data_IF_919694655326
#
_entry.id   IF_919694655326
#
_cell.length_a   1.000
_cell.length_b   1.000
_cell.length_c   1.000
_cell.angle_alpha   90.00
_cell.angle_beta   90.00
_cell.angle_gamma   90.00
#
_symmetry.space_group_name_H-M   'P 1'
#
loop_
_entity.id
_entity.type
_entity.pdbx_description
1 polymer ?
#
# COMPACT_ATOMS: atom_id res chain seq x y z
N UNK A 1 -2.52 -4.90 -19.33
CA UNK A 1 -2.35 -6.44 -18.77
C UNK A 1 -4.00 -7.55 -19.15
N UNK A 2 -3.67 -8.03 -19.50
CA UNK A 2 -4.99 -8.84 -19.51
C UNK A 2 -5.19 -9.19 -18.00
N UNK A 3 -7.01 -9.45 -17.59
CA UNK A 3 -7.71 -9.67 -16.72
C UNK A 3 -7.52 -11.63 -16.06
N UNK A 4 -7.40 -12.39 -17.51
CA UNK A 4 -6.48 -13.69 -16.83
C UNK A 4 -5.45 -13.42 -16.20
N UNK A 5 -4.25 -12.71 -16.19
CA UNK A 5 -3.30 -12.50 -15.24
C UNK A 5 -3.67 -12.59 -13.80
N UNK A 6 -4.51 -10.95 -13.86
CA UNK A 6 -5.17 -11.15 -12.10
C UNK A 6 -5.98 -11.71 -11.51
N UNK A 7 -6.42 -13.15 -12.15
CA UNK A 7 -6.70 -14.32 -11.23
C UNK A 7 -5.88 -15.11 -10.76
N UNK A 8 -4.23 -15.16 -10.88
CA UNK A 8 -3.24 -15.37 -10.17
C UNK A 8 -3.13 -14.87 -9.00
N UNK A 9 -3.94 -13.58 -8.43
CA UNK A 9 -3.76 -13.18 -6.91
C UNK A 9 -4.18 -13.89 -6.10
N UNK A 10 -4.16 -13.46 -5.04
CA UNK A 10 -4.79 -14.54 -4.39
C UNK A 10 -5.23 -13.47 -3.00
N UNK A 11 -6.90 -13.88 -2.32
CA UNK A 11 -6.85 -12.51 -1.19
C UNK A 11 -5.86 -12.78 -0.04
N UNK A 12 -5.20 -11.80 0.35
CA UNK A 12 -4.97 -11.39 1.81
C UNK A 12 -4.72 -10.29 2.87
N UNK A 13 -4.57 -10.73 4.08
CA UNK A 13 -5.19 -9.39 4.95
C UNK A 13 -4.66 -8.02 4.75
N UNK A 14 -5.41 -7.08 5.16
CA UNK A 14 -4.93 -5.77 4.85
C UNK A 14 -3.37 -5.47 5.34
N UNK A 15 -3.42 -5.86 6.84
CA UNK A 15 -1.92 -6.17 7.29
C UNK A 15 -1.05 -6.95 6.50
N UNK A 16 -1.26 -7.96 5.69
CA UNK A 16 0.51 -8.54 4.83
C UNK A 16 0.03 -7.99 3.99
N UNK A 17 -0.61 -7.15 3.23
CA UNK A 17 -0.67 -6.84 2.02
C UNK A 17 0.23 -5.02 2.62
N UNK A 18 0.22 -4.53 3.60
CA UNK A 18 0.87 -3.55 4.09
C UNK A 18 2.05 -4.24 4.17
N UNK A 19 2.16 -4.89 4.81
CA UNK A 19 3.86 -5.36 5.26
C UNK A 19 4.41 -5.78 3.68
N UNK A 20 4.20 -6.82 3.18
CA UNK A 20 4.54 -6.95 1.30
C UNK A 20 4.75 -5.16 0.91
N UNK A 21 4.04 -4.32 0.97
CA UNK A 21 4.21 -3.27 0.04
C UNK A 21 5.37 -2.07 1.18
N UNK A 22 5.36 -2.01 2.11
CA UNK A 22 5.99 -1.45 2.99
C UNK A 22 7.49 -2.27 2.25
N UNK A 23 7.66 -3.10 2.53
CA UNK A 23 9.18 -4.06 2.30
C UNK A 23 9.12 -3.79 1.04
N UNK A 24 8.65 -3.14 0.11
CA UNK A 24 8.86 -2.61 -1.14
C UNK A 24 9.32 -0.91 -1.31
N UNK A 25 8.11 -0.39 -0.21
CA UNK A 25 9.17 0.98 -0.63
C UNK A 25 10.64 1.13 0.18
N UNK A 26 10.73 0.70 1.06
CA UNK A 26 12.27 0.21 1.80
C UNK A 26 13.44 0.04 1.01
N UNK A 27 12.81 -0.88 -0.20
CA UNK A 27 14.00 -0.92 -1.53
C UNK A 27 13.84 -0.10 -2.46
N UNK A 28 12.62 1.15 -2.61
CA UNK A 28 12.92 2.60 -3.10
C UNK A 28 13.04 3.68 -1.94
N UNK A 29 13.32 3.56 -1.04
CA UNK A 29 13.83 5.09 -0.37
C UNK A 29 14.76 5.86 -1.31
N UNK A 30 15.94 5.28 -1.51
CA UNK A 30 17.45 5.68 -2.07
C UNK A 30 17.40 6.07 -3.43
N UNK A 31 15.99 5.77 -4.33
CA UNK A 31 15.83 6.11 -5.60
C UNK A 31 15.24 7.54 -5.93
N UNK A 32 16.19 8.36 -6.92
CA UNK A 32 15.98 9.45 -7.65
C UNK A 32 14.42 9.49 -7.80
N UNK A 33 13.63 8.62 -8.49
CA UNK A 33 11.79 8.54 -8.49
C UNK A 33 11.52 7.21 -7.46
N UNK A 34 11.12 7.45 -6.36
CA UNK A 34 11.14 5.97 -6.09
C UNK A 34 9.36 5.57 -6.26
N UNK A 35 9.01 4.73 -6.67
CA UNK A 35 7.54 3.63 -6.45
C UNK A 35 6.98 3.69 -5.67
N UNK A 36 6.28 4.36 -5.05
CA UNK A 36 5.66 4.03 -3.51
C UNK A 36 4.09 3.29 -3.71
N UNK A 37 3.70 2.39 -2.85
CA UNK A 37 1.80 2.34 -2.78
C UNK A 37 0.90 3.45 -2.59
N UNK A 38 0.48 3.57 -3.30
CA UNK A 38 -0.90 4.58 -2.91
C UNK A 38 -2.09 3.97 -2.77
N UNK A 39 -2.38 4.21 -1.45
CA UNK A 39 -3.46 3.34 -0.79
C UNK A 39 -5.04 4.46 -0.42
N UNK A 40 -5.94 3.92 -0.07
CA UNK A 40 -6.74 3.92 0.36
C UNK A 40 -7.49 3.08 1.07
N UNK A 41 -7.57 3.54 2.74
CA UNK A 41 -7.82 2.61 3.70
C UNK A 41 -8.80 2.97 3.88
N UNK A 42 -9.87 2.63 4.35
CA UNK A 42 -10.94 1.91 5.37
C UNK A 42 -10.88 1.46 6.68
N UNK A 43 -11.18 2.58 7.44
CA UNK A 43 -11.10 2.58 8.85
C UNK A 43 -12.24 1.76 9.82
N UNK A 44 -11.97 1.55 10.60
CA UNK A 44 -13.30 1.22 11.27
C UNK A 44 -14.50 2.21 11.71
N UNK A 45 -15.65 2.24 11.43
CA UNK A 45 -16.47 3.19 11.79
C UNK A 45 -16.69 4.10 10.38
N UNK A 46 -16.15 3.55 9.11
CA UNK A 46 -16.61 4.21 8.18
C UNK A 46 -15.49 5.55 7.48
N UNK A 47 -14.71 5.59 8.34
CA UNK A 47 -13.65 6.56 8.27
C UNK A 47 -12.54 5.77 6.78
N UNK A 48 -12.38 6.96 5.60
CA UNK A 48 -11.62 6.82 4.33
C UNK A 48 -10.43 7.77 4.70
N UNK A 49 -9.45 6.92 4.36
CA UNK A 49 -8.02 7.83 4.35
C UNK A 49 -7.10 7.58 3.18
N UNK A 50 -6.77 8.43 2.50
CA UNK A 50 -5.56 7.66 1.41
C UNK A 50 -4.13 8.80 1.29
N UNK A 51 -3.56 8.15 0.46
CA UNK A 51 -1.73 8.84 0.29
C UNK A 51 -1.61 7.65 -0.13
N UNK A 52 -0.05 8.08 -0.42
CA UNK A 52 1.07 7.24 -0.25
C UNK A 52 1.77 6.43 1.12
N UNK A 53 2.00 5.24 1.06
CA UNK A 53 2.61 4.50 2.27
C UNK A 53 4.20 5.09 1.84
N UNK A 54 4.06 5.88 3.58
CA UNK A 54 5.46 6.26 3.37
C UNK A 54 6.19 5.47 4.97
N UNK A 55 5.41 5.01 5.92
CA UNK A 55 5.86 4.12 6.72
C UNK A 55 5.12 3.21 7.05
N UNK A 56 5.23 2.02 7.58
CA UNK A 56 4.88 1.18 8.38
C UNK A 56 5.37 0.11 9.47
N UNK A 57 4.97 0.41 10.81
CA UNK A 57 5.89 0.01 11.55
C UNK A 57 4.73 -1.12 11.93
N UNK A 58 6.17 -2.63 11.59
CA UNK A 58 5.36 -3.91 11.83
C UNK A 58 5.02 -4.52 12.80
N UNK A 59 5.75 -4.17 14.38
CA UNK A 59 5.74 -4.30 15.56
C UNK A 59 4.73 -3.56 16.24
N UNK A 60 4.30 -2.85 16.12
CA UNK A 60 3.06 -1.76 16.46
C UNK A 60 1.69 -1.79 15.67
N UNK A 61 1.75 -1.93 14.31
CA UNK A 61 1.20 -1.42 12.98
C UNK A 61 0.68 -0.12 13.21
N UNK A 62 1.57 0.97 13.60
CA UNK A 62 1.74 1.94 13.02
C UNK A 62 1.33 2.64 11.34
N UNK A 63 0.92 3.35 11.09
CA UNK A 63 1.00 3.59 9.36
C UNK A 63 0.75 4.69 9.19
N UNK A 64 2.00 5.42 8.25
CA UNK A 64 2.47 6.69 7.91
C UNK A 64 1.51 6.62 6.54
N UNK A 65 0.56 7.49 6.27
CA UNK A 65 0.40 8.03 4.55
C UNK A 65 1.12 9.71 4.55
N UNK A 66 1.33 9.43 3.68
CA UNK A 66 1.87 11.04 2.71
C UNK A 66 1.05 11.55 1.86
N UNK A 67 0.78 12.58 1.43
CA UNK A 67 0.46 13.33 0.01
C UNK A 67 0.52 14.59 0.19
N UNK A 68 0.37 15.23 -1.27
CA UNK A 68 0.34 16.26 -1.72
C UNK A 68 -1.10 17.19 -1.40
N UNK A 69 -1.30 18.14 -0.70
CA UNK A 69 -2.88 18.89 -1.32
C UNK A 69 -2.79 19.93 -1.77
N UNK A 70 -2.74 20.65 -2.58
CA UNK A 70 -2.59 21.96 -3.16
C UNK A 70 -1.64 22.31 -3.11
N UNK A 71 -0.24 21.37 -3.14
CA UNK A 71 0.92 21.62 -3.22
C UNK A 71 1.75 21.63 -1.44
N UNK A 72 0.91 21.26 -0.46
CA UNK A 72 1.08 21.13 0.69
C UNK A 72 1.16 20.02 1.31
N UNK A 73 2.26 19.75 2.18
CA UNK A 73 2.28 18.35 2.53
C UNK A 73 0.73 17.73 3.79
N UNK A 74 0.45 16.74 3.19
CA UNK A 74 -0.68 16.36 4.21
C UNK A 74 0.14 14.90 5.09
N UNK A 75 -0.38 14.87 5.66
CA UNK A 75 0.55 13.74 6.99
C UNK A 75 -0.95 12.72 7.68
N UNK A 76 -0.73 11.39 7.18
CA UNK A 76 -1.99 10.87 8.19
C UNK A 76 -1.97 9.81 8.47
N UNK A 77 -1.88 9.26 10.22
CA UNK A 77 -1.16 8.50 11.09
C UNK A 77 -2.52 7.51 11.28
N UNK A 78 -2.31 6.32 11.23
CA UNK A 78 -3.36 5.11 11.65
C UNK A 78 -2.71 4.06 12.31
N UNK A 79 -3.89 3.20 12.77
CA UNK A 79 -3.24 1.75 13.13
C UNK A 79 -4.01 0.70 12.46
N UNK A 80 -3.07 -0.36 11.86
CA UNK A 80 -3.50 -1.52 11.43
C UNK A 80 -4.65 -2.16 11.69
N UNK A 81 -4.40 -2.46 13.03
CA UNK A 81 -5.73 -3.11 13.63
C UNK A 81 -7.10 -2.44 13.72
N UNK A 82 -7.13 -0.89 13.34
CA UNK A 82 -8.12 -0.47 12.72
C UNK A 82 -8.90 -0.29 11.20
N UNK A 83 -7.51 -0.47 11.13
CA UNK A 83 -8.19 -1.03 8.71
C UNK A 83 -9.35 -2.16 8.52
N UNK A 84 -10.08 -1.96 7.98
CA UNK A 84 -10.94 -3.13 7.80
C UNK A 84 -10.51 -3.32 6.07
N UNK A 85 -10.34 -2.45 5.60
CA UNK A 85 -10.11 -3.11 4.13
C UNK A 85 -9.29 -1.68 3.33
N UNK A 86 -8.38 -2.18 2.03
CA UNK A 86 -7.64 -2.00 1.67
C UNK A 86 -7.39 -1.42 -0.01
N UNK A 87 -7.49 -0.76 -0.46
CA UNK A 87 -7.76 0.06 -2.04
C UNK A 87 -5.93 0.23 -2.25
N UNK A 88 -5.57 -0.97 -3.46
CA UNK A 88 -4.31 0.20 -4.04
C UNK A 88 -4.73 0.55 -5.57
N UNK A 89 -4.28 1.38 -5.56
CA UNK A 89 -3.86 2.29 -6.55
C UNK A 89 -2.89 2.26 -7.67
N UNK A 90 -2.53 1.98 -8.79
CA UNK A 90 -1.76 2.15 -9.82
C UNK A 90 -1.14 0.65 -9.60
N UNK A 91 -1.50 -0.31 -9.80
CA UNK A 91 -1.39 -1.65 -8.72
C UNK A 91 0.00 -2.49 -10.06
N UNK A 92 0.27 -1.54 -10.99
CA UNK A 92 1.09 -2.38 -11.93
C UNK A 92 2.49 -2.70 -11.51
N UNK A 93 3.28 -1.86 -11.01
CA UNK A 93 4.76 -2.10 -10.34
C UNK A 93 4.95 -3.49 -9.08
N UNK A 94 3.40 -3.55 -8.45
CA UNK A 94 3.52 -4.30 -7.06
C UNK A 94 2.54 -5.90 -7.65
N UNK A 95 2.29 -6.23 -9.00
CA UNK A 95 1.77 -6.96 -9.32
C UNK A 95 3.12 -8.44 -8.88
N UNK A 96 3.82 -8.02 -9.72
CA UNK A 96 5.30 -9.49 -9.04
C UNK A 96 4.86 -9.47 -7.03
N UNK A 97 4.84 -8.82 -6.74
CA UNK A 97 5.12 -9.02 -5.22
C UNK A 97 3.90 -9.33 -4.59
N UNK A 98 2.39 -8.49 -5.28
CA UNK A 98 1.30 -8.86 -4.68
C UNK A 98 0.78 -10.74 -5.31
N UNK A 99 1.50 -11.62 -6.16
CA UNK A 99 1.04 -12.44 -7.06
C UNK A 99 2.03 -13.61 -6.08
N UNK A 100 2.86 -13.47 -5.40
CA UNK A 100 4.38 -13.89 -5.02
C UNK A 100 4.64 -14.71 -5.95
N UNK A 101 5.15 -13.64 -7.05
CA UNK A 101 5.92 -13.90 -7.99
C UNK A 101 5.55 -14.82 -9.62
N UNK A 102 4.14 -15.03 -9.10
CA UNK A 102 3.47 -15.26 -10.51
C UNK A 102 3.41 -14.29 -11.88
N UNK A 103 3.01 -13.09 -11.38
CA UNK A 103 2.69 -12.38 -12.60
C UNK A 103 4.30 -11.14 -12.73
N UNK A 104 5.31 -11.50 -14.08
CA UNK A 104 6.09 -11.35 -14.59
C UNK A 104 5.49 -9.84 -14.59
N UNK A 105 6.81 -8.77 -14.69
CA UNK A 105 6.94 -7.36 -15.24
C UNK A 105 6.43 -7.20 -16.44
#
# INVERSE_FOLDING_TARGET
MDFNKLLQLKADSPQNVLKKLYEHSKNEEDKEKPILPQLTLMLSRGVLISGFLLDYNISNGEILLGQLHEGMPELKYCNSASVMSLELHNTKPFMYLLSDGKIAF
#
